data_IF_224640376972
#
_entry.id   IF_224640376972
#
_cell.length_a   1.000
_cell.length_b   1.000
_cell.length_c   1.000
_cell.angle_alpha   90.00
_cell.angle_beta   90.00
_cell.angle_gamma   90.00
#
_symmetry.space_group_name_H-M   'P 1'
#
loop_
_entity.id
_entity.type
_entity.pdbx_description
1 polymer ?
#
# COMPACT_ATOMS: atom_id res chain seq x y z
N UNK A 1 32.09 11.43 -3.67
CA UNK A 1 30.84 12.55 -4.03
C UNK A 1 29.80 11.38 -3.62
N UNK A 2 29.25 10.53 -3.40
CA UNK A 2 28.21 9.61 -2.87
C UNK A 2 28.34 9.39 -1.44
N UNK A 3 29.18 9.67 -0.57
CA UNK A 3 29.56 10.01 0.65
C UNK A 3 29.51 10.83 1.41
N UNK A 4 29.62 12.36 0.30
CA UNK A 4 29.13 13.77 1.15
C UNK A 4 27.78 13.38 1.17
N UNK A 5 26.80 12.96 -0.38
CA UNK A 5 25.19 13.06 -0.18
C UNK A 5 25.09 12.30 0.99
N UNK A 6 25.64 10.88 1.43
CA UNK A 6 25.64 10.52 2.80
C UNK A 6 25.12 11.04 3.85
N UNK A 7 26.64 11.54 4.07
CA UNK A 7 26.52 12.82 5.13
C UNK A 7 25.55 13.90 5.38
N UNK A 8 24.93 14.44 4.27
CA UNK A 8 23.92 15.29 4.58
C UNK A 8 22.77 14.80 4.71
N UNK A 9 22.40 13.49 4.20
CA UNK A 9 20.77 12.67 4.15
C UNK A 9 21.21 12.44 5.75
N UNK A 10 22.27 12.39 6.92
CA UNK A 10 22.54 11.89 8.07
C UNK A 10 22.21 13.55 8.56
N UNK A 11 22.60 14.60 8.54
CA UNK A 11 22.54 16.25 8.90
C UNK A 11 21.11 16.53 8.30
N UNK A 12 19.97 15.87 7.79
CA UNK A 12 18.54 15.97 7.50
C UNK A 12 18.77 17.02 6.21
N UNK A 13 19.63 17.60 5.55
CA UNK A 13 19.63 18.57 5.05
C UNK A 13 19.36 17.70 3.13
N UNK A 14 18.31 17.49 3.24
CA UNK A 14 17.86 16.64 2.16
C UNK A 14 17.66 17.53 0.46
N UNK A 15 17.56 19.19 1.24
CA UNK A 15 17.59 19.89 -0.38
C UNK A 15 18.96 19.76 -1.03
N UNK A 16 20.01 20.02 -0.01
CA UNK A 16 21.66 19.93 -0.82
C UNK A 16 21.80 18.60 -0.87
N UNK A 17 21.67 17.67 -0.49
CA UNK A 17 21.40 16.48 -0.76
C UNK A 17 21.28 16.17 -2.26
N UNK A 18 20.67 16.50 -2.62
CA UNK A 18 19.20 16.18 -3.83
C UNK A 18 20.11 16.55 -4.63
N UNK A 19 20.31 18.37 -4.37
CA UNK A 19 21.42 19.27 -5.64
C UNK A 19 22.55 18.73 -6.05
N UNK A 20 23.66 17.67 -5.04
CA UNK A 20 24.74 17.40 -5.33
C UNK A 20 24.53 15.94 -5.70
N UNK A 21 23.91 15.42 -5.56
CA UNK A 21 23.00 14.06 -6.16
C UNK A 21 22.54 14.37 -7.59
N UNK A 22 21.87 15.18 -8.06
CA UNK A 22 21.52 15.98 -9.18
C UNK A 22 22.87 16.22 -10.57
N UNK A 23 23.77 16.67 -9.74
CA UNK A 23 25.54 16.66 -10.44
C UNK A 23 25.77 15.19 -11.00
N UNK A 24 25.54 14.75 -10.34
CA UNK A 24 26.01 13.25 -10.99
C UNK A 24 25.07 13.18 -12.56
N UNK A 25 25.69 13.17 -13.53
CA UNK A 25 25.73 12.92 -14.45
C UNK A 25 25.08 11.24 -14.95
N UNK A 26 25.96 10.58 -14.26
CA UNK A 26 25.86 9.00 -14.65
C UNK A 26 24.55 8.42 -13.40
N UNK A 27 23.69 7.97 -13.93
CA UNK A 27 22.62 7.41 -12.69
C UNK A 27 22.76 6.24 -12.93
N UNK A 28 23.60 5.37 -11.77
CA UNK A 28 24.02 4.12 -11.18
C UNK A 28 22.62 3.62 -10.67
N UNK A 29 22.68 2.58 -10.43
CA UNK A 29 21.73 1.81 -9.29
C UNK A 29 22.07 2.49 -7.96
N UNK A 30 23.20 3.09 -7.34
CA UNK A 30 23.26 3.52 -6.39
C UNK A 30 23.03 5.28 -6.22
N UNK A 31 22.96 5.96 -7.51
CA UNK A 31 22.30 7.17 -7.36
C UNK A 31 20.64 7.01 -6.96
N UNK A 32 19.91 6.01 -7.74
CA UNK A 32 18.38 5.38 -7.63
C UNK A 32 18.54 5.03 -5.82
N UNK A 33 19.45 4.46 -5.28
CA UNK A 33 19.25 3.90 -3.88
C UNK A 33 19.29 5.48 -2.63
N UNK A 34 20.24 6.22 -3.50
CA UNK A 34 20.13 7.25 -2.10
C UNK A 34 18.80 8.39 -2.64
N UNK A 35 18.62 8.30 -3.88
CA UNK A 35 17.35 9.35 -4.76
C UNK A 35 16.21 8.75 -3.90
N UNK A 36 16.09 7.23 -3.66
CA UNK A 36 15.17 6.43 -2.67
C UNK A 36 15.17 6.98 -0.96
N UNK A 37 15.97 6.87 -0.76
CA UNK A 37 16.24 7.28 0.63
C UNK A 37 15.52 8.62 0.88
N UNK A 38 16.47 9.81 0.09
CA UNK A 38 16.00 11.07 0.63
C UNK A 38 14.45 11.78 0.43
N UNK A 39 14.28 10.75 -0.77
CA UNK A 39 12.10 10.74 -0.93
C UNK A 39 11.45 10.42 0.21
N UNK A 40 12.32 8.87 0.73
CA UNK A 40 11.42 8.42 2.08
C UNK A 40 11.62 8.85 3.29
N UNK A 41 12.66 9.82 3.62
CA UNK A 41 12.63 11.13 4.25
C UNK A 41 12.27 11.91 4.46
N UNK A 42 11.47 12.40 2.93
CA UNK A 42 10.64 13.66 2.56
C UNK A 42 9.29 12.79 2.84
N UNK A 43 8.86 12.07 3.20
CA UNK A 43 7.48 11.34 3.32
C UNK A 43 6.81 11.03 1.78
N UNK A 44 7.51 11.01 0.45
CA UNK A 44 7.44 10.67 -0.37
C UNK A 44 7.46 9.25 -0.86
N UNK A 45 6.35 8.50 -0.58
CA UNK A 45 6.47 7.29 -0.54
C UNK A 45 6.65 6.14 -2.02
N UNK A 46 5.83 6.75 -2.71
CA UNK A 46 5.80 6.71 -4.42
C UNK A 46 6.99 6.77 -4.76
N UNK A 47 7.06 7.68 -5.42
CA UNK A 47 8.64 8.24 -5.61
C UNK A 47 10.10 7.76 -4.70
N UNK A 48 9.75 7.30 -3.75
CA UNK A 48 11.00 6.08 -3.17
C UNK A 48 10.39 4.88 -3.95
N UNK A 49 9.61 4.05 -4.08
CA UNK A 49 9.04 3.02 -4.53
C UNK A 49 9.70 3.08 -5.67
N UNK A 50 9.49 3.76 -6.60
CA UNK A 50 9.73 3.88 -8.08
C UNK A 50 11.39 3.40 -7.93
N UNK A 51 12.09 4.57 -7.85
CA UNK A 51 13.58 5.26 -7.77
C UNK A 51 14.32 3.53 -6.86
N UNK A 52 13.80 2.94 -5.81
CA UNK A 52 14.47 1.64 -5.43
C UNK A 52 14.38 0.62 -6.36
N UNK A 53 12.90 0.57 -7.14
CA UNK A 53 12.78 -1.04 -8.21
C UNK A 53 13.81 -0.25 -9.31
N UNK A 54 13.99 0.78 -9.44
CA UNK A 54 14.61 0.90 -10.47
C UNK A 54 16.45 0.54 -10.04
N UNK A 55 16.83 1.34 -8.85
CA UNK A 55 17.77 0.47 -7.96
C UNK A 55 18.35 -1.06 -8.21
N UNK A 56 17.14 -2.08 -7.41
CA UNK A 56 17.14 -3.25 -7.72
C UNK A 56 17.62 -3.65 -9.09
N UNK A 57 16.55 -3.34 -10.08
CA UNK A 57 16.64 -3.59 -11.59
C UNK A 57 17.59 -3.73 -12.11
N UNK A 58 18.48 -2.55 -11.85
CA UNK A 58 20.04 -2.17 -12.24
C UNK A 58 21.34 -3.08 -11.31
N UNK A 59 20.57 -2.94 -9.79
CA UNK A 59 21.86 -4.26 -9.21
C UNK A 59 20.62 -4.99 -8.33
N UNK A 60 20.32 -6.44 -9.24
CA UNK A 60 19.99 -7.17 -8.49
C UNK A 60 20.41 -8.10 -6.98
N UNK A 61 21.80 -8.14 -7.25
CA UNK A 61 22.84 -9.03 -6.49
C UNK A 61 22.36 -8.65 -5.14
N UNK A 62 22.55 -7.14 -4.93
CA UNK A 62 22.65 -6.00 -3.81
C UNK A 62 21.21 -6.16 -2.89
N UNK A 63 21.63 -7.71 -1.77
CA UNK A 63 20.61 -7.08 -0.70
C UNK A 63 19.87 -6.32 0.20
N UNK A 64 21.29 -4.75 -0.04
CA UNK A 64 20.72 -3.72 0.44
C UNK A 64 19.84 -3.13 0.06
N UNK A 65 19.40 -3.55 -1.43
CA UNK A 65 18.26 -2.63 -1.84
C UNK A 65 17.01 -3.32 -1.82
N UNK A 66 17.45 -4.69 -1.58
CA UNK A 66 15.89 -5.61 -1.27
C UNK A 66 15.48 -5.34 0.25
N UNK A 67 16.28 -5.25 1.22
CA UNK A 67 15.99 -5.03 2.62
C UNK A 67 15.78 -3.69 2.24
N UNK A 68 15.88 -2.52 2.09
CA UNK A 68 15.40 -1.23 1.90
C UNK A 68 14.26 -1.12 1.57
N UNK A 69 13.44 -1.81 0.27
CA UNK A 69 12.82 -2.18 -0.17
C UNK A 69 11.52 -2.63 0.68
N UNK A 70 11.96 -3.86 1.34
CA UNK A 70 10.62 -4.41 2.56
C UNK A 70 10.54 -3.54 3.50
N UNK A 71 10.96 -2.90 3.81
CA UNK A 71 11.41 -1.80 4.99
C UNK A 71 10.30 -0.49 4.28
N UNK A 72 10.94 0.27 3.28
CA UNK A 72 9.71 0.74 2.99
C UNK A 72 8.60 0.92 2.43
N UNK A 73 8.03 -0.59 1.44
CA UNK A 73 6.88 -0.93 1.59
C UNK A 73 5.90 -1.75 3.20
N UNK A 74 6.69 -1.39 4.03
CA UNK A 74 5.74 -1.61 5.66
C UNK A 74 5.23 -0.36 6.06
N UNK A 75 5.95 0.39 5.29
CA UNK A 75 5.68 2.06 6.12
C UNK A 75 4.62 2.70 4.95
N UNK A 76 4.95 2.30 3.64
CA UNK A 76 3.83 2.45 2.62
C UNK A 76 3.13 2.04 2.90
N UNK A 77 2.51 0.83 3.06
CA UNK A 77 0.97 0.41 3.63
C UNK A 77 0.68 1.00 4.53
N UNK A 78 1.26 0.93 6.04
CA UNK A 78 0.57 1.95 6.85
C UNK A 78 0.06 3.57 6.42
N UNK A 79 0.54 4.27 5.78
CA UNK A 79 0.68 5.58 5.09
C UNK A 79 -0.91 5.62 4.39
N UNK A 80 -0.60 4.42 3.38
CA UNK A 80 -2.11 4.64 2.25
C UNK A 80 -2.99 4.10 3.17
N UNK A 81 -3.04 3.00 4.37
CA UNK A 81 -4.08 2.89 5.17
C UNK A 81 -4.76 3.51 5.69
N UNK A 82 -3.91 4.89 6.32
CA UNK A 82 -4.44 6.17 6.93
C UNK A 82 -5.21 6.72 5.86
N UNK A 83 -4.72 6.92 4.97
CA UNK A 83 -5.30 8.40 3.73
C UNK A 83 -6.59 7.45 3.31
N UNK A 84 -6.48 6.24 3.32
CA UNK A 84 -7.49 5.11 2.84
C UNK A 84 -8.75 5.23 4.02
N UNK A 85 -9.00 5.43 5.02
CA UNK A 85 -9.43 5.40 6.48
C UNK A 85 -9.87 7.26 6.55
N UNK A 86 -10.13 7.72 5.49
CA UNK A 86 -10.76 9.18 5.79
C UNK A 86 -12.30 8.72 6.33
N UNK A 87 -12.74 8.38 7.62
CA UNK A 87 -13.56 8.20 7.77
C UNK A 87 -15.24 9.32 7.94
N UNK A 88 -15.17 9.15 6.34
CA UNK A 88 -16.55 9.89 5.96
C UNK A 88 -17.56 8.76 6.08
N UNK A 89 -17.60 7.91 7.29
CA UNK A 89 -19.22 7.45 7.98
C UNK A 89 -18.77 6.42 8.83
N UNK A 90 -18.55 7.29 9.85
CA UNK A 90 -18.80 6.67 10.97
C UNK A 90 -19.85 7.71 11.93
N UNK A 91 -21.05 7.39 11.62
CA UNK A 91 -22.34 7.91 11.66
C UNK A 91 -22.89 6.11 11.57
N UNK A 92 -22.97 5.94 12.98
CA UNK A 92 -23.87 5.28 13.85
C UNK A 92 -24.93 4.24 13.09
N UNK A 93 -24.27 3.16 12.45
CA UNK A 93 -25.41 1.90 12.51
C UNK A 93 -24.33 0.68 12.68
N UNK A 94 -24.31 -0.05 14.04
CA UNK A 94 -24.31 -1.06 13.78
C UNK A 94 -24.05 -2.02 13.00
N UNK A 95 -23.00 -2.57 12.62
CA UNK A 95 -22.97 -4.47 11.94
C UNK A 95 -21.38 -4.45 11.91
N UNK A 96 -21.47 -5.38 12.62
CA UNK A 96 -19.93 -6.53 12.59
C UNK A 96 -19.39 -6.89 11.58
N UNK A 97 -18.25 -6.83 11.31
CA UNK A 97 -17.25 -8.06 10.01
C UNK A 97 -17.31 -9.64 10.88
N UNK A 98 -18.48 -9.87 10.89
CA UNK A 98 -18.23 -11.50 11.29
C UNK A 98 -17.70 -12.42 10.33
N UNK A 99 -16.89 -12.68 10.56
CA UNK A 99 -15.88 -14.01 10.13
C UNK A 99 -16.31 -15.69 10.30
N UNK A 100 -17.36 -15.20 11.56
CA UNK A 100 -17.58 -16.36 12.51
C UNK A 100 -19.13 -16.27 12.68
N UNK A 101 -19.83 -17.43 12.90
CA UNK A 101 -21.21 -17.77 13.72
C UNK A 101 -21.59 -16.97 14.51
N UNK A 102 -22.46 -15.70 15.01
CA UNK A 102 -23.54 -16.51 15.62
C UNK A 102 -24.70 -15.09 16.19
N UNK A 103 -26.03 -15.42 15.41
CA UNK A 103 -26.79 -15.18 16.08
C UNK A 103 -27.56 -13.78 16.52
N UNK A 104 -27.71 -13.03 14.46
CA UNK A 104 -28.67 -12.52 14.74
C UNK A 104 -30.16 -12.46 13.62
N UNK A 105 -30.88 -13.14 13.76
CA UNK A 105 -31.85 -13.05 12.99
C UNK A 105 -31.99 -11.99 12.18
N UNK A 106 -32.79 -12.61 10.53
CA UNK A 106 -32.64 -11.69 9.79
C UNK A 106 -31.77 -10.50 8.91
N UNK A 107 -31.45 -11.86 7.92
CA UNK A 107 -29.99 -11.17 7.09
C UNK A 107 -30.72 -11.01 5.78
N UNK A 108 -30.75 -9.36 4.92
CA UNK A 108 -30.75 -9.13 3.95
C UNK A 108 -30.12 -10.14 2.46
N UNK A 109 -29.74 -10.55 2.69
CA UNK A 109 -29.06 -11.94 2.00
C UNK A 109 -30.16 -13.03 1.82
N UNK A 110 -31.76 -13.24 2.20
CA UNK A 110 -32.20 -14.14 2.24
C UNK A 110 -33.69 -13.14 0.66
N UNK A 111 -33.45 -12.07 0.64
CA UNK A 111 -34.11 -11.08 -0.60
C UNK A 111 -33.67 -11.24 -1.77
N UNK A 112 -32.31 -11.37 -2.22
CA UNK A 112 -31.86 -11.66 -3.05
C UNK A 112 -31.56 -12.93 -3.61
N UNK A 113 -31.33 -13.74 -3.02
CA UNK A 113 -31.51 -15.47 -3.75
C UNK A 113 -32.69 -16.22 -3.92
N UNK A 114 -33.46 -15.43 -3.36
CA UNK A 114 -35.04 -15.97 -3.57
C UNK A 114 -35.89 -15.61 -5.15
N UNK A 115 -35.23 -14.75 -5.97
CA UNK A 115 -35.92 -14.28 -7.08
C UNK A 115 -35.24 -14.71 -8.25
N UNK A 116 -34.21 -15.59 -8.06
CA UNK A 116 -33.50 -16.38 -9.25
C UNK A 116 -33.46 -17.66 -9.05
N UNK A 117 -34.16 -18.50 -8.42
CA UNK A 117 -34.32 -19.84 -8.23
C UNK A 117 -36.00 -20.35 -8.27
N UNK A 118 -36.53 -19.29 -9.18
CA UNK A 118 -38.41 -19.95 -9.61
C UNK A 118 -38.69 -21.00 -10.65
N UNK A 119 -37.62 -20.68 -11.57
CA UNK A 119 -38.01 -21.52 -12.78
C UNK A 119 -36.64 -22.33 -13.39
N UNK A 120 -36.55 -23.50 -12.58
CA UNK A 120 -36.16 -24.61 -13.57
C UNK A 120 -36.11 -26.12 -12.98
N UNK A 121 -36.79 -26.11 -11.88
CA UNK A 121 -36.36 -27.64 -11.64
C UNK A 121 -38.00 -27.78 -10.74
N UNK A 122 -38.91 -28.69 -11.14
CA UNK A 122 -40.20 -28.45 -10.29
C UNK A 122 -39.78 -29.63 -9.39
N UNK A 123 -41.03 -29.35 -8.16
CA UNK A 123 -41.27 -30.46 -7.02
C UNK A 123 -42.13 -29.17 -5.87
N UNK A 124 -43.63 -29.79 -6.20
CA UNK A 124 -44.39 -29.40 -5.05
C UNK A 124 -44.07 -29.18 -3.82
N UNK A 125 -44.63 -28.47 -2.64
CA UNK A 125 -45.24 -28.50 -1.24
C UNK A 125 -44.67 -27.59 -0.36
N UNK A 126 -45.01 -25.90 -0.57
CA UNK A 126 -45.73 -25.47 0.09
C UNK A 126 -46.27 -24.29 -0.60
N UNK A 127 -47.56 -23.75 -0.76
CA UNK A 127 -48.29 -22.60 -0.73
C UNK A 127 -47.28 -21.28 0.13
N UNK A 128 -46.78 -20.26 -0.74
CA UNK A 128 -46.59 -19.18 -0.03
C UNK A 128 -48.16 -18.11 0.29
N UNK A 129 -48.15 -17.93 0.98
CA UNK A 129 -48.90 -17.01 1.79
C UNK A 129 -48.36 -15.47 2.09
#
# INVERSE_FOLDING_TARGET
>A
MYAQVQDLIQAKKYGQATIMLNEIDNRNAVWYYLSSIIAYKKAFFESALENIKQAISLDSDNATYKNFQTKLMSRYSSYSRDYRRTPRYRSNQGCCPCDDCCDCNVGCCELVCMDQCCECMGGDLISCC
#
